data_IF_524341508439
#
_entry.id   IF_524341508439
#
_cell.length_a   1.000
_cell.length_b   1.000
_cell.length_c   1.000
_cell.angle_alpha   90.00
_cell.angle_beta   90.00
_cell.angle_gamma   90.00
#
_symmetry.space_group_name_H-M   'P 1'
#
loop_
_entity.id
_entity.type
_entity.pdbx_description
1 polymer ?
#
# COMPACT_ATOMS: atom_id res chain seq x y z
N UNK A 1 12.14 -78.62 -6.79
CA UNK A 1 11.47 -76.98 -7.39
C UNK A 1 11.56 -76.22 -5.76
N UNK A 2 12.18 -75.30 -6.01
CA UNK A 2 12.08 -74.34 -4.56
C UNK A 2 11.34 -72.89 -5.21
N UNK A 3 10.20 -73.09 -3.76
CA UNK A 3 9.30 -71.88 -3.85
C UNK A 3 10.37 -70.84 -3.17
N UNK A 4 10.56 -69.66 -4.02
CA UNK A 4 11.45 -68.23 -3.55
C UNK A 4 10.18 -67.33 -3.37
N UNK A 5 10.27 -67.00 -2.01
CA UNK A 5 9.86 -66.05 -1.22
C UNK A 5 10.07 -64.51 -1.56
N UNK A 6 9.67 -63.71 -2.62
CA UNK A 6 9.54 -62.39 -2.84
C UNK A 6 9.01 -61.47 -1.70
N UNK A 7 9.55 -60.85 -0.68
CA UNK A 7 9.32 -59.85 0.08
C UNK A 7 9.47 -58.67 -0.93
N UNK A 8 8.34 -58.18 -0.72
CA UNK A 8 7.93 -56.94 -1.93
C UNK A 8 8.47 -55.78 -0.55
N UNK A 9 9.54 -54.98 -0.13
CA UNK A 9 9.82 -54.07 1.06
C UNK A 9 9.13 -52.59 -0.23
N UNK A 10 8.32 -52.27 0.24
CA UNK A 10 7.93 -50.75 -0.02
C UNK A 10 8.24 -49.43 0.79
N UNK A 11 10.01 -49.21 0.02
CA UNK A 11 10.28 -48.02 0.84
C UNK A 11 8.99 -47.46 1.07
N UNK A 12 8.64 -46.90 1.96
CA UNK A 12 7.59 -45.48 2.08
C UNK A 12 9.28 -44.70 2.28
N UNK A 13 9.45 -44.16 1.30
CA UNK A 13 10.15 -42.46 0.82
C UNK A 13 9.47 -41.51 1.86
N UNK A 14 9.45 -41.35 2.69
CA UNK A 14 8.63 -39.85 3.08
C UNK A 14 9.28 -38.95 2.77
N UNK A 15 8.70 -38.40 1.18
CA UNK A 15 7.96 -37.27 0.98
C UNK A 15 7.81 -36.12 1.70
N UNK A 16 8.34 -35.99 2.34
CA UNK A 16 8.13 -34.66 2.95
C UNK A 16 7.45 -33.76 2.03
N UNK A 17 6.14 -33.39 1.99
CA UNK A 17 5.62 -32.23 1.13
C UNK A 17 6.42 -30.88 1.91
N UNK A 18 7.42 -30.61 0.96
CA UNK A 18 8.02 -29.32 1.40
C UNK A 18 7.10 -28.36 0.70
N UNK A 19 6.49 -27.30 1.32
CA UNK A 19 5.43 -26.92 0.92
C UNK A 19 6.05 -25.66 0.29
N UNK A 20 5.86 -26.11 -1.22
CA UNK A 20 6.61 -24.66 -2.06
C UNK A 20 6.43 -23.48 -1.83
N UNK A 21 7.48 -22.37 -1.31
CA UNK A 21 7.23 -21.21 -0.88
C UNK A 21 7.88 -20.62 -2.44
N UNK A 22 6.99 -19.00 -2.35
CA UNK A 22 7.74 -18.18 -3.49
C UNK A 22 7.65 -16.77 -2.61
N UNK A 23 7.78 -15.68 -3.43
CA UNK A 23 8.28 -14.79 -3.22
C UNK A 23 7.15 -13.48 -3.64
N UNK A 24 7.22 -12.00 -3.13
CA UNK A 24 6.32 -11.02 -3.63
C UNK A 24 7.11 -9.81 -3.54
N UNK A 25 7.68 -9.07 -4.64
CA UNK A 25 8.55 -8.33 -4.29
C UNK A 25 7.91 -7.43 -5.16
N UNK A 26 8.73 -6.09 -4.70
CA UNK A 26 7.90 -4.50 -5.76
C UNK A 26 8.88 -3.75 -5.44
N UNK A 27 8.51 -2.46 -5.72
CA UNK A 27 9.63 -1.11 -5.39
C UNK A 27 7.69 0.18 -4.88
N UNK A 28 8.29 0.84 -3.71
CA UNK A 28 7.61 1.77 -3.00
C UNK A 28 8.26 3.25 -3.62
N UNK A 29 7.64 4.43 -4.39
CA UNK A 29 7.73 5.46 -4.65
C UNK A 29 6.25 6.37 -3.86
N UNK A 30 6.93 7.93 -4.13
CA UNK A 30 6.24 8.78 -4.03
C UNK A 30 5.56 9.13 -5.70
N UNK A 31 4.59 9.97 -5.50
CA UNK A 31 4.13 10.27 -6.99
C UNK A 31 4.93 11.47 -7.64
N UNK A 32 6.23 11.31 -7.46
CA UNK A 32 6.95 11.86 -8.30
C UNK A 32 8.78 10.80 -8.18
N UNK A 33 8.13 9.51 -8.52
CA UNK A 33 8.98 8.57 -8.30
C UNK A 33 10.03 8.60 -7.58
N UNK A 34 10.30 9.53 -6.48
CA UNK A 34 11.30 9.30 -5.53
C UNK A 34 11.10 7.88 -4.10
N UNK A 35 12.56 7.10 -4.31
CA UNK A 35 11.69 6.22 -3.50
C UNK A 35 11.67 6.20 -2.34
N UNK A 36 10.85 5.34 -1.65
CA UNK A 36 10.27 5.70 0.10
C UNK A 36 11.08 4.53 0.90
N UNK A 37 11.67 4.75 1.59
CA UNK A 37 12.96 3.68 2.22
C UNK A 37 11.77 3.73 3.58
N UNK A 38 12.05 2.52 4.72
CA UNK A 38 11.79 2.49 5.77
C UNK A 38 10.10 1.95 5.93
N UNK A 39 9.22 1.94 4.56
CA UNK A 39 7.54 1.57 4.75
C UNK A 39 7.67 0.00 5.04
N UNK A 40 7.07 -0.17 5.87
CA UNK A 40 6.84 -1.28 6.68
C UNK A 40 5.50 -2.26 5.49
N UNK A 41 6.18 -2.99 5.03
CA UNK A 41 5.25 -4.06 3.78
C UNK A 41 4.94 -5.29 4.84
N UNK A 42 3.56 -5.78 4.69
CA UNK A 42 3.05 -6.65 5.44
C UNK A 42 2.43 -7.96 4.44
N UNK A 43 2.43 -9.29 4.56
CA UNK A 43 1.68 -10.05 3.80
C UNK A 43 1.20 -10.68 4.63
N UNK A 44 -0.38 -10.54 4.63
CA UNK A 44 -1.42 -11.28 5.45
C UNK A 44 -2.06 -12.43 4.65
N UNK A 45 -2.73 -13.13 5.26
CA UNK A 45 -3.01 -14.49 4.68
C UNK A 45 -4.83 -14.40 4.77
N UNK A 46 -5.58 -15.16 4.22
CA UNK A 46 -6.95 -15.40 4.57
C UNK A 46 -7.91 -14.99 5.59
N UNK A 47 -7.01 -15.58 6.72
CA UNK A 47 -7.39 -14.99 8.32
C UNK A 47 -7.08 -13.99 8.69
N UNK A 48 -6.31 -12.92 7.65
CA UNK A 48 -5.84 -11.77 8.28
C UNK A 48 -4.72 -11.95 8.93
N UNK A 49 -4.18 -12.69 9.21
CA UNK A 49 -2.86 -13.03 10.10
C UNK A 49 -1.52 -12.77 9.38
N UNK A 50 -0.49 -11.75 9.79
CA UNK A 50 0.57 -11.59 9.46
C UNK A 50 1.68 -12.51 9.52
N UNK A 51 2.01 -12.89 7.75
CA UNK A 51 2.49 -13.86 8.00
C UNK A 51 4.31 -14.18 7.21
N UNK A 52 4.08 -12.72 6.78
CA UNK A 52 5.95 -11.90 6.32
C UNK A 52 5.45 -10.42 7.00
N UNK A 53 6.56 -9.93 6.90
CA UNK A 53 6.97 -8.60 7.08
C UNK A 53 8.33 -7.80 6.73
N UNK A 54 8.19 -7.00 6.08
CA UNK A 54 9.59 -6.39 5.62
C UNK A 54 9.54 -4.73 5.77
N UNK A 55 10.56 -4.07 6.12
CA UNK A 55 11.14 -2.85 5.47
C UNK A 55 11.63 -2.31 4.10
N UNK A 56 11.27 -1.47 3.36
CA UNK A 56 12.02 -1.60 2.05
C UNK A 56 13.04 -0.22 2.41
N UNK A 57 13.73 -0.75 1.16
CA UNK A 57 15.54 -0.16 1.43
C UNK A 57 15.47 1.04 0.79
N UNK A 58 17.18 1.27 0.94
CA UNK A 58 17.10 2.79 0.06
C UNK A 58 16.78 3.18 -0.89
N UNK A 59 16.22 2.07 -1.92
CA UNK A 59 15.92 2.34 -3.25
C UNK A 59 14.69 2.45 -3.23
N UNK A 60 13.64 1.98 -1.95
CA UNK A 60 12.08 1.86 -2.25
C UNK A 60 11.90 0.39 -2.66
N UNK A 61 12.54 -0.80 -2.40
CA UNK A 61 12.29 -2.23 -2.86
C UNK A 61 11.61 -2.97 -1.52
N UNK A 62 11.09 -3.86 -1.76
CA UNK A 62 10.83 -4.78 -0.47
C UNK A 62 10.42 -6.73 -1.24
N UNK A 63 10.73 -6.99 -0.79
CA UNK A 63 10.97 -8.77 -0.94
C UNK A 63 10.20 -9.43 0.15
N UNK A 64 8.97 -10.04 0.01
CA UNK A 64 8.50 -11.07 0.86
C UNK A 64 8.90 -12.02 0.74
N UNK A 65 9.58 -13.19 1.28
CA UNK A 65 9.68 -14.52 1.16
C UNK A 65 9.26 -15.31 1.60
N UNK A 66 9.05 -16.67 1.42
CA UNK A 66 8.90 -17.97 2.08
C UNK A 66 7.42 -18.06 2.13
N UNK A 67 6.74 -17.21 0.96
CA UNK A 67 5.26 -17.64 0.90
C UNK A 67 4.74 -18.94 0.64
N UNK A 68 4.00 -19.64 1.25
CA UNK A 68 3.17 -20.54 0.39
C UNK A 68 2.46 -20.10 -0.53
N UNK A 69 2.88 -21.03 -1.83
CA UNK A 69 2.23 -21.15 -2.90
C UNK A 69 0.63 -21.82 -3.18
N UNK A 70 -0.39 -21.42 -4.16
CA UNK A 70 -1.44 -21.89 -3.52
C UNK A 70 -2.53 -20.78 -2.71
N UNK A 71 -2.03 -20.37 -2.32
CA UNK A 71 -2.54 -19.15 -1.29
C UNK A 71 -3.05 -17.79 -1.53
N UNK A 72 -3.86 -17.30 -1.07
CA UNK A 72 -4.12 -15.65 -1.24
C UNK A 72 -3.37 -15.31 -0.62
N UNK A 73 -3.23 -13.88 -0.51
CA UNK A 73 -2.36 -12.82 0.54
C UNK A 73 -3.06 -11.40 -0.25
N UNK A 74 -3.22 -10.75 1.20
CA UNK A 74 -3.39 -9.13 0.60
C UNK A 74 -2.00 -8.66 1.73
N UNK A 75 -1.35 -7.50 0.40
CA UNK A 75 -0.41 -7.06 0.52
C UNK A 75 -1.06 -5.58 0.93
N UNK A 76 0.06 -5.31 2.50
CA UNK A 76 -0.48 -3.96 2.91
C UNK A 76 1.23 -2.88 3.54
N UNK A 77 1.41 -2.27 2.50
CA UNK A 77 2.22 -1.16 3.07
C UNK A 77 1.48 -0.54 3.88
N UNK A 78 2.67 0.18 4.90
CA UNK A 78 2.59 0.83 6.22
C UNK A 78 3.67 1.69 6.64
N UNK A 79 2.91 2.84 6.82
CA UNK A 79 3.63 4.15 7.52
C UNK A 79 2.98 5.46 7.87
N UNK A 80 3.32 5.27 9.08
CA UNK A 80 2.69 6.46 9.76
C UNK A 80 2.95 7.25 11.16
N UNK A 81 3.90 8.28 10.08
CA UNK A 81 4.97 8.88 10.44
C UNK A 81 4.67 10.57 10.17
N UNK A 82 5.03 11.82 11.23
CA UNK A 82 5.32 13.12 10.75
C UNK A 82 3.90 13.31 10.30
N UNK A 83 3.02 13.16 10.54
CA UNK A 83 1.54 13.81 9.92
C UNK A 83 1.77 15.86 9.54
N UNK A 84 2.20 16.09 10.05
CA UNK A 84 2.81 17.41 9.36
C UNK A 84 3.68 17.76 8.19
N UNK A 85 4.50 16.82 7.83
CA UNK A 85 5.58 17.10 6.49
C UNK A 85 4.79 16.79 5.59
N UNK A 86 5.53 18.32 5.27
CA UNK A 86 4.96 18.83 3.73
C UNK A 86 3.49 18.83 3.47
N UNK A 87 3.06 19.04 4.83
CA UNK A 87 1.09 19.58 4.47
C UNK A 87 1.53 21.13 5.53
N UNK A 88 0.58 22.03 4.43
CA UNK A 88 1.09 23.49 4.91
C UNK A 88 0.12 23.89 4.86
N UNK A 89 -0.40 25.31 4.92
CA UNK A 89 -2.01 26.21 4.57
C UNK A 89 -1.64 26.96 3.06
N UNK A 90 -0.69 26.49 2.31
CA UNK A 90 -0.69 26.59 0.83
C UNK A 90 -1.23 25.42 0.33
N UNK A 91 -1.03 24.06 0.61
CA UNK A 91 -2.00 22.72 0.23
C UNK A 91 -3.56 23.21 0.73
N UNK A 92 -3.96 24.10 2.04
CA UNK A 92 -5.52 24.41 2.34
C UNK A 92 -5.83 25.21 0.75
N UNK A 93 -4.62 26.00 0.71
CA UNK A 93 -5.17 27.10 -0.60
C UNK A 93 -5.31 26.25 -1.78
N UNK A 94 -4.77 25.41 -2.19
CA UNK A 94 -4.86 24.51 -3.50
C UNK A 94 -6.05 24.00 -3.41
N UNK A 95 -6.34 22.87 -1.93
CA UNK A 95 -7.15 22.51 -2.05
C UNK A 95 -8.93 23.12 -2.09
N UNK A 96 -9.15 24.27 -1.78
CA UNK A 96 -9.73 25.35 -1.55
C UNK A 96 -10.15 25.87 -3.17
N UNK A 97 -9.03 25.99 -3.87
CA UNK A 97 -9.49 26.75 -5.42
C UNK A 97 -9.49 25.06 -6.19
N UNK A 98 -9.44 23.96 -5.72
CA UNK A 98 -10.24 22.80 -6.42
C UNK A 98 -11.81 22.53 -6.21
N UNK A 99 -11.80 22.91 -4.99
CA UNK A 99 -13.32 22.52 -4.67
C UNK A 99 -14.30 23.93 -5.05
N UNK A 100 -13.01 25.22 -5.18
CA UNK A 100 -14.50 25.75 -5.79
C UNK A 100 -14.61 25.80 -7.37
N UNK A 101 -13.64 25.11 -8.25
CA UNK A 101 -13.24 24.78 -9.82
C UNK A 101 -12.56 26.18 -10.32
N UNK A 102 -11.79 27.00 -9.02
CA UNK A 102 -10.99 27.96 -9.95
C UNK A 102 -9.36 27.52 -10.37
N UNK A 103 -9.06 26.21 -9.80
CA UNK A 103 -7.73 26.27 -10.53
C UNK A 103 -7.60 24.37 -9.49
N UNK A 104 -8.06 23.17 -10.30
CA UNK A 104 -8.05 22.02 -9.83
C UNK A 104 -7.18 21.50 -10.04
N UNK A 105 -6.61 20.78 -8.69
CA UNK A 105 -5.46 19.83 -8.92
C UNK A 105 -5.69 19.05 -10.22
N UNK A 106 -3.86 18.76 -10.44
CA UNK A 106 -3.66 18.72 -11.87
C UNK A 106 -3.91 16.68 -11.97
N UNK A 107 -3.36 15.99 -10.68
CA UNK A 107 -2.58 14.86 -10.60
C UNK A 107 -3.93 14.20 -9.12
N UNK A 108 -4.27 13.24 -10.11
CA UNK A 108 -5.74 12.34 -9.00
C UNK A 108 -4.79 12.06 -7.65
N UNK A 109 -3.64 11.93 -7.64
CA UNK A 109 -2.89 11.66 -6.49
C UNK A 109 -3.03 12.58 -4.88
N UNK A 110 -2.75 13.96 -5.86
CA UNK A 110 -3.07 15.19 -5.02
C UNK A 110 -4.44 15.16 -4.15
N UNK A 111 -5.57 14.79 -5.15
CA UNK A 111 -6.81 15.02 -4.77
C UNK A 111 -7.21 13.88 -3.89
N UNK A 112 -6.49 12.46 -3.98
CA UNK A 112 -6.21 11.61 -2.70
C UNK A 112 -5.89 12.32 -1.09
N UNK A 113 -4.81 12.63 -1.47
CA UNK A 113 -3.94 13.39 -0.58
C UNK A 113 -5.09 14.22 0.41
N UNK A 114 -5.71 15.20 -0.36
CA UNK A 114 -7.09 16.01 0.55
C UNK A 114 -7.62 15.56 1.16
N UNK A 115 -8.53 14.32 0.98
CA UNK A 115 -9.62 13.60 1.39
C UNK A 115 -8.98 12.77 3.05
N UNK A 116 -8.39 13.59 4.19
CA UNK A 116 -7.67 13.56 4.95
C UNK A 116 -8.76 12.80 5.99
N UNK A 117 -9.99 12.77 6.21
CA UNK A 117 -11.35 12.23 7.00
C UNK A 117 -11.45 10.71 6.07
N UNK A 118 -10.81 10.30 4.97
CA UNK A 118 -11.28 8.99 4.27
C UNK A 118 -12.74 8.84 4.00
N UNK A 119 -13.15 9.98 3.69
CA UNK A 119 -14.77 10.34 3.39
C UNK A 119 -14.79 10.25 1.84
N UNK A 120 -13.45 9.53 0.74
CA UNK A 120 -13.71 9.54 -0.45
C UNK A 120 -14.55 11.35 -1.29
N UNK A 121 -13.77 12.08 -0.57
CA UNK A 121 -14.06 13.23 -0.93
C UNK A 121 -13.24 14.53 -0.50
N UNK A 122 -13.15 15.34 -0.94
CA UNK A 122 -12.12 16.61 -1.05
C UNK A 122 -13.06 17.72 -1.00
N UNK A 123 -13.41 17.76 0.39
CA UNK A 123 -14.34 19.14 1.02
C UNK A 123 -13.83 20.12 1.61
N UNK A 124 -14.64 20.51 2.05
CA UNK A 124 -13.97 21.93 2.92
C UNK A 124 -14.37 21.20 4.73
N UNK A 125 -14.62 20.36 4.75
CA UNK A 125 -14.58 19.57 6.07
C UNK A 125 -13.18 18.91 6.35
N UNK A 126 -12.39 18.46 4.74
CA UNK A 126 -10.73 18.27 5.14
C UNK A 126 -9.96 19.17 5.48
N UNK A 127 -10.05 20.67 5.16
CA UNK A 127 -9.52 22.15 4.96
C UNK A 127 -9.40 22.26 6.82
N UNK A 128 -10.95 22.07 7.57
CA UNK A 128 -10.80 22.49 8.77
C UNK A 128 -9.85 21.32 9.71
N UNK A 129 -10.05 20.35 9.19
CA UNK A 129 -9.39 19.06 9.80
C UNK A 129 -7.52 19.22 9.75
N UNK A 130 -7.19 19.74 8.26
CA UNK A 130 -6.12 20.24 8.04
C UNK A 130 -5.60 20.99 9.14
N UNK A 131 -6.23 22.10 9.24
CA UNK A 131 -6.20 23.52 9.80
C UNK A 131 -5.68 23.04 11.63
N UNK A 132 -6.76 21.98 12.12
CA UNK A 132 -6.36 21.80 13.33
C UNK A 132 -5.06 20.95 13.57
N UNK A 133 -4.50 20.20 12.52
CA UNK A 133 -3.48 19.96 12.90
C UNK A 133 -2.19 20.31 12.61
N UNK A 134 -2.36 21.75 11.70
CA UNK A 134 -1.13 22.70 11.32
C UNK A 134 -1.66 23.44 12.80
N UNK A 135 -2.48 24.01 12.99
CA UNK A 135 -2.56 24.71 14.46
C UNK A 135 -2.19 23.72 15.52
N UNK A 136 -1.63 22.83 15.67
CA UNK A 136 -1.94 21.52 16.92
C UNK A 136 -2.39 21.45 17.72
N UNK A 137 -4.06 21.35 17.09
CA UNK A 137 -5.16 21.21 18.22
C UNK A 137 -5.28 19.82 18.23
N UNK A 138 -4.91 19.02 17.06
CA UNK A 138 -4.70 17.86 17.13
C UNK A 138 -3.18 17.26 16.44
N UNK A 139 -2.97 16.17 16.96
CA UNK A 139 -1.61 15.24 16.64
C UNK A 139 -1.54 15.07 15.43
N UNK A 140 -2.54 14.21 14.64
CA UNK A 140 -2.71 13.50 13.75
C UNK A 140 -4.06 13.55 12.74
N UNK A 141 -4.23 13.33 12.08
CA UNK A 141 -5.87 13.07 10.98
C UNK A 141 -6.30 11.67 11.92
N UNK A 142 -7.65 11.58 12.21
CA UNK A 142 -8.16 10.82 13.10
C UNK A 142 -8.83 9.55 12.38
N UNK A 143 -8.93 9.73 11.26
CA UNK A 143 -9.68 8.96 9.95
C UNK A 143 -8.63 8.48 8.80
N UNK A 144 -7.60 8.53 8.89
CA UNK A 144 -6.52 8.58 7.62
C UNK A 144 -4.47 8.35 8.76
N UNK A 145 -4.01 7.57 8.22
CA UNK A 145 -2.59 7.40 8.41
C UNK A 145 -1.89 8.53 7.76
N UNK A 146 -0.50 8.88 8.37
CA UNK A 146 -0.17 9.59 7.16
C UNK A 146 0.28 9.52 6.24
N UNK A 147 0.49 8.45 5.66
CA UNK A 147 0.65 8.31 4.10
C UNK A 147 -0.39 7.09 3.78
N UNK A 148 -1.13 7.10 2.53
CA UNK A 148 -1.45 6.05 2.24
C UNK A 148 -1.05 5.43 0.94
N UNK A 149 -1.06 3.95 0.26
CA UNK A 149 -0.56 3.51 -0.11
C UNK A 149 -1.60 2.84 -1.78
N UNK A 150 -1.22 3.30 -2.63
CA UNK A 150 -1.74 2.78 -3.74
C UNK A 150 -1.27 1.89 -4.79
N UNK A 151 -1.87 1.09 -5.43
CA UNK A 151 -1.02 0.36 -6.20
C UNK A 151 -0.74 1.14 -7.33
N UNK A 152 0.39 1.20 -7.62
CA UNK A 152 0.94 1.42 -9.36
C UNK A 152 0.14 1.40 -10.43
N UNK A 153 -0.64 0.44 -10.50
CA UNK A 153 -1.33 0.24 -11.37
C UNK A 153 -2.97 0.15 -11.04
N UNK A 154 -3.41 0.72 -10.39
CA UNK A 154 -4.43 1.63 -9.69
C UNK A 154 -5.43 1.71 -11.23
N UNK A 155 -4.68 2.60 -12.09
CA UNK A 155 -5.34 3.20 -13.01
C UNK A 155 -6.81 4.22 -12.49
N UNK A 156 -7.19 5.36 -13.17
CA UNK A 156 -8.28 6.58 -12.82
C UNK A 156 -9.29 6.19 -13.95
N UNK A 157 -9.97 5.72 -13.58
CA UNK A 157 -11.41 6.40 -14.87
C UNK A 157 -11.43 7.44 -14.88
N UNK A 158 -11.89 8.19 -14.35
CA UNK A 158 -12.14 9.92 -13.90
C UNK A 158 -10.70 10.31 -13.61
N UNK A 159 -9.82 10.93 -13.55
CA UNK A 159 -8.43 11.89 -12.74
C UNK A 159 -9.00 12.86 -12.15
N UNK A 160 -10.40 13.44 -12.30
CA UNK A 160 -11.29 14.62 -11.23
C UNK A 160 -11.85 14.15 -10.16
N UNK A 161 -11.90 12.40 -10.25
CA UNK A 161 -12.66 11.94 -9.80
C UNK A 161 -12.15 10.32 -8.96
N UNK A 162 -10.99 10.80 -8.53
CA UNK A 162 -9.73 9.76 -8.38
C UNK A 162 -10.94 8.18 -7.64
N UNK A 163 -11.83 8.66 -6.72
CA UNK A 163 -12.42 7.26 -6.18
C UNK A 163 -13.41 6.71 -7.46
N UNK A 164 -13.78 7.12 -8.45
CA UNK A 164 -14.65 6.47 -9.43
C UNK A 164 -14.29 4.93 -9.71
N UNK A 165 -14.68 3.69 -9.52
CA UNK A 165 -14.96 2.57 -9.89
C UNK A 165 -13.34 2.35 -8.70
N UNK A 166 -12.90 2.94 -8.27
CA UNK A 166 -11.69 2.60 -6.80
C UNK A 166 -12.67 1.79 -6.06
N UNK A 167 -12.20 0.68 -5.82
CA UNK A 167 -12.94 -0.42 -4.67
C UNK A 167 -12.38 -0.49 -3.49
N UNK A 168 -11.22 0.63 -2.87
CA UNK A 168 -10.75 0.73 -1.54
C UNK A 168 -9.74 -0.12 -1.46
N UNK A 169 -8.95 -0.17 -3.12
CA UNK A 169 -7.21 -1.19 -2.95
C UNK A 169 -6.80 -2.25 -1.85
N UNK A 170 -7.76 -2.99 -1.92
CA UNK A 170 -7.15 -4.21 -0.78
C UNK A 170 -6.73 -4.89 -1.76
N UNK A 171 -4.80 -5.47 -1.86
CA UNK A 171 -3.91 -5.60 -3.00
C UNK A 171 -4.15 -7.12 -2.45
N UNK A 172 -5.15 -7.85 -3.00
CA UNK A 172 -5.28 -9.48 -3.10
C UNK A 172 -4.29 -10.01 -4.18
N UNK A 173 -3.24 -10.76 -3.32
CA UNK A 173 -3.15 -11.54 -4.75
C UNK A 173 -2.66 -12.90 -4.21
N UNK A 174 -3.66 -14.18 -5.69
CA UNK A 174 -3.17 -15.20 -5.59
C UNK A 174 -1.74 -15.77 -6.26
N UNK A 175 -0.89 -16.52 -4.93
CA UNK A 175 0.63 -16.47 -5.30
C UNK A 175 0.96 -18.16 -5.81
N UNK A 176 1.41 -18.47 -6.95
CA UNK A 176 1.38 -19.18 -7.53
C UNK A 176 2.85 -19.88 -7.83
N UNK A 177 3.66 -18.31 -7.93
CA UNK A 177 4.87 -18.50 -7.61
C UNK A 177 5.44 -17.30 -7.75
N UNK A 178 6.96 -16.83 -7.73
CA UNK A 178 7.39 -15.91 -7.59
C UNK A 178 6.53 -14.51 -8.39
N UNK A 179 6.39 -13.57 -7.50
CA UNK A 179 5.88 -12.60 -8.30
C UNK A 179 6.65 -10.99 -7.96
N UNK A 180 7.14 -10.62 -9.42
CA UNK A 180 7.68 -8.89 -9.34
C UNK A 180 6.73 -7.96 -9.69
N UNK A 181 7.23 -6.83 -9.22
CA UNK A 181 6.42 -5.72 -9.74
C UNK A 181 5.53 -5.71 -8.98
N UNK A 182 5.40 -5.95 -8.02
CA UNK A 182 4.57 -5.06 -6.94
C UNK A 182 4.31 -4.31 -6.38
N UNK A 183 3.99 -3.12 -6.91
CA UNK A 183 4.90 -2.01 -6.90
C UNK A 183 3.76 -0.79 -6.06
N UNK A 184 3.76 0.11 -5.61
CA UNK A 184 2.83 0.64 -5.20
C UNK A 184 3.48 2.42 -4.78
N UNK A 185 2.59 2.86 -5.04
CA UNK A 185 2.95 4.66 -5.06
C UNK A 185 1.65 4.95 -3.29
N UNK A 186 3.23 5.73 -2.92
CA UNK A 186 2.78 6.98 -1.30
C UNK A 186 2.12 8.26 -1.44
N UNK A 187 1.13 7.82 -0.89
CA UNK A 187 0.61 9.43 -0.65
C UNK A 187 0.45 10.32 0.23
N UNK A 188 1.29 11.24 0.78
CA UNK A 188 1.43 11.77 1.55
C UNK A 188 -0.14 12.65 1.98
N UNK A 189 -0.94 12.24 3.20
CA UNK A 189 -2.44 12.87 3.29
C UNK A 189 -2.17 14.10 3.71
N UNK A 190 -2.83 14.97 3.48
CA UNK A 190 -2.80 16.41 3.53
C UNK A 190 -1.65 17.42 2.94
N UNK A 191 -0.69 17.24 2.24
CA UNK A 191 -0.02 17.34 0.97
C UNK A 191 -0.50 16.84 -0.15
N UNK A 192 -1.08 18.38 -0.98
CA UNK A 192 -1.68 18.68 -2.23
C UNK A 192 -0.78 19.20 -3.29
N UNK A 193 0.71 19.14 -3.03
CA UNK A 193 1.70 19.89 -3.95
C UNK A 193 2.90 18.67 -3.95
N UNK A 194 2.81 17.76 -2.93
CA UNK A 194 4.01 16.79 -3.27
C UNK A 194 5.28 17.26 -2.62
N UNK A 195 5.51 18.20 -2.43
CA UNK A 195 6.47 18.83 -1.10
C UNK A 195 7.32 18.04 0.05
N UNK A 196 6.46 16.89 0.93
CA UNK A 196 6.67 15.79 1.75
C UNK A 196 8.18 14.81 1.41
N UNK A 197 8.79 14.55 2.10
CA UNK A 197 9.85 14.10 2.03
C UNK A 197 10.04 12.63 2.85
N UNK A 198 10.07 11.18 2.20
CA UNK A 198 10.22 10.20 2.85
C UNK A 198 11.27 10.27 3.82
#
# INVERSE_FOLDING_TARGET
MKKIFILLSFILSGFGLMSQSASISGRITKVDDQPMPGVTVQALDDSGAIVAAVQTNGAGEFVLSGLPIGATYTIQPLLDVWPLNGVSTFDMILGARHILGLEPLDNPYYILAGDVNNSQNLTTYDLVIMRQVILQLADAFSDSPSWRFYRNDMGFLDPSNPWMGYMGGVNFVQLNDDLAGFDFIGVKMGDLNGDAQP
#
